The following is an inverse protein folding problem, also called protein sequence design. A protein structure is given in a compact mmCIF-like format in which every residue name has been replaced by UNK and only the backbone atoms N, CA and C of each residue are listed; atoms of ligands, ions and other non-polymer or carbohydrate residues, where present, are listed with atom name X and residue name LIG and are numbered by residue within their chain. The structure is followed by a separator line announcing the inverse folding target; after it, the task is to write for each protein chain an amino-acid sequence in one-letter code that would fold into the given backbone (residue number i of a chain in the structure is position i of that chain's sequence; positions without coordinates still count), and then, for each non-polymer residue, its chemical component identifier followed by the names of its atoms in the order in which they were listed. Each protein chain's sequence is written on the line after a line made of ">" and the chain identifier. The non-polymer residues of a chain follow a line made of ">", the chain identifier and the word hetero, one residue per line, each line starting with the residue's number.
data_IF_177215451470
#
_entry.id   IF_177215451470
#
_cell.length_a   1.000
_cell.length_b   1.000
_cell.length_c   1.000
_cell.angle_alpha   90.00
_cell.angle_beta   90.00
_cell.angle_gamma   90.00
#
_symmetry.space_group_name_H-M   'P 1'
#
loop_
_entity.id
_entity.type
_entity.pdbx_description
1 polymer ?
#
# COMPACT_ATOMS: atom_id res chain seq x y z
N UNK A 1 51.35 53.57 -25.95
CA UNK A 1 50.06 53.28 -25.96
C UNK A 1 49.36 52.09 -26.37
N UNK A 2 48.96 51.37 -25.50
CA UNK A 2 48.92 49.81 -26.14
C UNK A 2 47.43 49.60 -25.05
N UNK A 3 46.06 49.63 -25.59
CA UNK A 3 44.93 49.24 -24.95
C UNK A 3 44.81 47.63 -25.03
N UNK A 4 44.65 47.05 -23.77
CA UNK A 4 44.14 45.78 -23.59
C UNK A 4 43.44 44.97 -24.03
N UNK A 5 42.30 43.67 -24.93
CA UNK A 5 41.31 43.37 -25.09
C UNK A 5 41.63 42.40 -24.23
N UNK A 6 40.44 42.56 -23.09
CA UNK A 6 39.64 41.39 -22.16
C UNK A 6 38.80 40.64 -23.18
N UNK A 7 39.35 39.34 -23.12
CA UNK A 7 38.41 38.16 -23.75
C UNK A 7 37.38 37.62 -22.74
N UNK A 8 36.11 37.62 -23.13
CA UNK A 8 34.99 37.52 -22.18
C UNK A 8 34.74 35.81 -22.97
N UNK A 9 35.30 34.76 -22.42
CA UNK A 9 34.81 33.70 -22.75
C UNK A 9 35.06 32.71 -21.48
N UNK A 10 33.49 32.52 -20.57
CA UNK A 10 33.66 31.87 -19.64
C UNK A 10 32.35 31.27 -19.27
N UNK A 11 31.30 32.26 -20.00
CA UNK A 11 29.87 32.34 -18.93
C UNK A 11 28.73 31.31 -19.82
N UNK A 12 29.35 30.66 -20.49
CA UNK A 12 28.06 30.16 -21.30
C UNK A 12 28.06 27.93 -21.40
N UNK A 13 29.14 27.68 -20.02
CA UNK A 13 28.81 26.07 -20.42
C UNK A 13 28.38 26.20 -18.31
N UNK A 14 28.12 26.68 -17.83
CA UNK A 14 27.65 26.73 -16.53
C UNK A 14 26.09 26.00 -16.65
N UNK A 15 25.44 27.01 -17.55
CA UNK A 15 23.79 26.46 -17.37
C UNK A 15 23.06 25.34 -17.92
N UNK A 16 24.03 24.65 -18.84
CA UNK A 16 23.78 23.62 -19.00
C UNK A 16 24.08 22.22 -18.32
N UNK A 17 24.04 22.31 -17.14
CA UNK A 17 24.62 21.43 -16.04
C UNK A 17 23.74 21.12 -14.76
N UNK A 18 23.05 22.62 -15.08
CA UNK A 18 22.07 22.34 -14.10
C UNK A 18 20.54 22.45 -14.86
N UNK A 19 20.41 22.34 -15.62
CA UNK A 19 19.05 21.62 -16.20
C UNK A 19 19.04 20.70 -16.54
N UNK A 20 20.17 19.21 -16.20
CA UNK A 20 19.98 18.24 -16.62
C UNK A 20 19.80 17.01 -15.71
N UNK A 21 20.12 18.21 -13.91
CA UNK A 21 20.33 17.54 -12.96
C UNK A 21 18.55 17.78 -11.67
N UNK A 22 17.74 18.72 -13.03
CA UNK A 22 16.03 18.94 -12.36
C UNK A 22 15.72 18.11 -13.01
N UNK A 23 16.43 17.89 -14.75
CA UNK A 23 14.99 16.77 -15.17
C UNK A 23 14.90 15.31 -14.66
N UNK A 24 16.11 14.83 -13.52
CA UNK A 24 16.27 13.61 -13.46
C UNK A 24 15.35 13.21 -12.21
N UNK A 25 15.02 14.48 -11.32
CA UNK A 25 14.19 14.28 -10.02
C UNK A 25 13.07 14.22 -10.42
N UNK A 26 11.93 14.65 -11.58
CA UNK A 26 10.85 14.77 -12.18
C UNK A 26 10.26 13.15 -12.51
N UNK A 27 11.57 12.45 -12.83
CA UNK A 27 11.20 10.98 -12.93
C UNK A 27 10.90 10.18 -11.85
N UNK A 28 11.50 10.21 -10.74
CA UNK A 28 11.25 9.44 -9.58
C UNK A 28 10.51 9.90 -9.01
N UNK A 29 9.15 10.82 -8.97
CA UNK A 29 8.41 11.50 -8.43
C UNK A 29 7.02 10.43 -8.91
N UNK A 30 7.60 11.03 -10.16
CA UNK A 30 6.56 9.95 -11.22
C UNK A 30 6.01 8.66 -10.72
N UNK A 31 7.66 7.60 -10.82
CA UNK A 31 7.48 6.49 -10.57
C UNK A 31 6.87 6.00 -9.06
N UNK A 32 6.77 6.99 -8.30
CA UNK A 32 6.74 6.42 -6.70
C UNK A 32 5.12 6.91 -6.68
N UNK A 33 5.20 7.83 -6.97
CA UNK A 33 3.11 7.91 -7.51
C UNK A 33 2.43 6.98 -8.38
N UNK A 34 3.25 6.18 -9.31
CA UNK A 34 2.20 5.12 -10.54
C UNK A 34 2.21 4.31 -9.39
N UNK A 35 3.60 3.47 -8.28
CA UNK A 35 3.15 2.99 -7.59
C UNK A 35 2.91 2.62 -6.19
N UNK A 36 2.35 3.61 -5.63
CA UNK A 36 1.41 4.22 -5.02
C UNK A 36 -0.28 4.26 -5.01
N UNK A 37 -0.73 4.67 -6.20
CA UNK A 37 -1.79 4.46 -6.95
C UNK A 37 -2.33 2.74 -7.22
N UNK A 38 -1.12 2.03 -7.66
CA UNK A 38 -1.25 0.63 -8.18
C UNK A 38 -1.32 -0.09 -7.05
N UNK A 39 -0.53 -0.36 -5.43
CA UNK A 39 -0.61 -0.48 -4.45
C UNK A 39 -2.14 -0.05 -3.94
N UNK A 40 -3.00 0.96 -4.37
CA UNK A 40 -4.56 1.23 -3.93
C UNK A 40 -5.13 0.70 -4.70
N UNK A 41 -5.08 0.36 -6.00
CA UNK A 41 -6.11 -0.61 -6.52
C UNK A 41 -5.93 -1.75 -6.41
N UNK A 42 -4.48 -2.42 -6.46
CA UNK A 42 -4.65 -3.97 -5.69
C UNK A 42 -5.66 -4.09 -4.50
N UNK A 43 -5.65 -2.83 -2.98
CA UNK A 43 -6.65 -3.10 -2.19
C UNK A 43 -8.13 -2.99 -2.72
N UNK A 44 -8.04 -2.07 -3.52
CA UNK A 44 -9.40 -1.79 -4.06
C UNK A 44 -10.09 -3.90 -4.79
N UNK A 45 -9.15 -3.93 -5.47
CA UNK A 45 -9.60 -5.14 -6.15
C UNK A 45 -9.87 -6.37 -5.19
N UNK A 46 -9.16 -6.36 -4.03
CA UNK A 46 -9.26 -7.55 -2.79
C UNK A 46 -10.35 -7.30 -2.35
N UNK A 47 -11.41 -6.16 -2.49
CA UNK A 47 -12.79 -5.99 -2.05
C UNK A 47 -13.53 -6.75 -3.16
N UNK A 48 -13.25 -7.13 -4.13
CA UNK A 48 -14.05 -7.69 -5.00
C UNK A 48 -14.16 -9.13 -4.91
N UNK A 49 -12.67 -9.82 -4.19
CA UNK A 49 -12.84 -10.76 -4.23
C UNK A 49 -13.10 -11.29 -2.56
N UNK A 50 -13.02 -10.67 -1.71
CA UNK A 50 -13.30 -11.10 -0.19
C UNK A 50 -14.75 -10.70 0.24
N UNK A 51 -15.21 -11.94 1.43
CA UNK A 51 -16.91 -11.63 1.66
C UNK A 51 -16.39 -11.53 3.12
N UNK A 52 -17.11 -10.51 3.21
CA UNK A 52 -16.90 -10.12 5.20
C UNK A 52 -18.14 -10.52 5.79
N UNK A 53 -18.10 -11.13 6.88
CA UNK A 53 -19.01 -11.92 7.85
C UNK A 53 -20.40 -11.16 8.28
N UNK A 54 -21.77 -11.49 7.78
CA UNK A 54 -22.82 -10.44 8.06
C UNK A 54 -22.29 -9.65 9.44
N UNK A 55 -22.55 -8.94 9.42
CA UNK A 55 -22.62 -8.02 11.23
C UNK A 55 -23.71 -8.60 11.51
N UNK A 56 -24.00 -8.93 12.54
CA UNK A 56 -25.27 -9.66 12.86
C UNK A 56 -25.82 -8.33 14.10
N UNK A 57 -26.92 -8.02 13.51
CA UNK A 57 -27.12 -6.97 14.40
C UNK A 57 -27.50 -5.41 13.79
N UNK A 58 -26.97 -5.28 12.66
CA UNK A 58 -27.33 -4.07 11.70
C UNK A 58 -28.33 -4.46 10.64
N UNK A 59 -29.63 -3.86 10.91
CA UNK A 59 -31.20 -4.09 10.11
C UNK A 59 -30.00 -3.89 8.29
N UNK A 60 -30.93 -4.99 7.83
CA UNK A 60 -30.46 -4.45 6.59
C UNK A 60 -31.07 -3.15 5.57
N UNK A 61 -31.48 -2.68 6.37
CA UNK A 61 -32.30 -1.62 5.94
C UNK A 61 -31.10 0.10 5.87
N UNK A 62 -30.08 -0.47 6.86
CA UNK A 62 -29.11 0.79 7.11
C UNK A 62 -27.67 0.57 5.79
N UNK A 63 -27.34 0.10 5.22
CA UNK A 63 -26.61 -0.69 4.39
C UNK A 63 -25.43 0.18 4.77
N UNK A 64 -24.91 0.10 5.73
CA UNK A 64 -23.51 0.69 6.21
C UNK A 64 -22.47 0.98 5.76
N UNK A 65 -21.75 2.11 5.02
CA UNK A 65 -20.43 2.11 4.66
C UNK A 65 -19.41 1.05 4.94
N UNK A 66 -18.92 0.41 3.58
CA UNK A 66 -17.57 -0.74 3.80
C UNK A 66 -16.36 0.32 4.22
N UNK A 67 -15.69 0.25 5.65
CA UNK A 67 -14.58 1.25 7.10
C UNK A 67 -13.42 0.23 5.56
N UNK A 68 -12.72 1.13 4.93
CA UNK A 68 -11.10 1.57 5.20
C UNK A 68 -10.51 1.93 5.81
N UNK A 69 -9.98 1.76 6.62
CA UNK A 69 -9.26 2.35 7.26
C UNK A 69 -7.45 2.60 6.91
N UNK A 70 -6.65 3.62 6.91
CA UNK A 70 -5.32 3.76 6.29
C UNK A 70 -4.56 4.84 7.39
N UNK A 71 -3.70 3.47 7.71
CA UNK A 71 -2.53 3.93 9.14
C UNK A 71 -1.91 5.09 8.21
N UNK A 72 -1.24 5.88 8.91
CA UNK A 72 -0.17 6.64 8.22
C UNK A 72 -0.30 6.92 7.54
N UNK A 73 -0.91 6.95 6.02
CA UNK A 73 -1.17 7.04 5.05
C UNK A 73 -0.93 8.56 4.13
N UNK A 74 -0.09 8.82 3.50
CA UNK A 74 0.67 10.28 3.55
C UNK A 74 1.01 10.39 1.40
N UNK A 75 0.77 11.72 1.42
CA UNK A 75 1.19 12.53 0.02
C UNK A 75 0.25 11.22 -1.24
N UNK A 76 0.78 10.71 -2.05
CA UNK A 76 0.23 10.34 -3.32
C UNK A 76 -0.67 9.27 -2.97
N UNK A 77 -0.51 7.98 -1.83
CA UNK A 77 -1.14 7.30 -0.99
C UNK A 77 -2.29 7.53 -0.99
N UNK A 78 -2.22 8.53 -0.05
CA UNK A 78 -3.67 9.08 0.80
C UNK A 78 -4.56 10.02 -0.39
N UNK A 79 -3.79 10.36 -1.65
CA UNK A 79 -4.70 10.77 -2.40
C UNK A 79 -5.27 9.94 -3.79
N UNK A 80 -4.44 8.89 -3.41
CA UNK A 80 -5.10 7.47 -4.64
C UNK A 80 -6.41 7.04 -3.54
N UNK A 81 -5.82 6.66 -2.33
CA UNK A 81 -7.17 5.99 -1.31
C UNK A 81 -8.26 7.40 -1.31
N UNK A 82 -8.07 8.33 -1.46
CA UNK A 82 -9.56 9.48 -1.64
C UNK A 82 -10.23 9.18 -2.78
N UNK A 83 -9.67 8.77 -3.90
CA UNK A 83 -10.50 8.20 -5.26
C UNK A 83 -11.39 7.54 -4.87
N UNK A 84 -11.30 6.30 -3.96
CA UNK A 84 -12.18 5.02 -3.62
C UNK A 84 -13.47 5.82 -2.69
N UNK A 85 -13.29 6.85 -1.93
CA UNK A 85 -14.72 7.55 -1.36
C UNK A 85 -16.18 7.38 -2.60
N UNK A 86 -15.53 7.42 -3.95
CA UNK A 86 -16.22 7.21 -4.71
C UNK A 86 -16.92 6.12 -5.47
N UNK A 87 -16.28 5.12 -4.78
CA UNK A 87 -16.71 3.26 -5.41
C UNK A 87 -17.27 3.00 -4.42
N UNK A 88 -18.03 1.40 -4.25
CA UNK A 88 -18.82 1.09 -3.72
C UNK A 88 -17.79 -0.74 -3.40
N UNK A 89 -18.26 -1.26 -2.25
CA UNK A 89 -18.51 -3.14 -2.30
C UNK A 89 -19.54 -2.99 -1.94
N UNK A 90 -19.99 -4.21 -2.84
CA UNK A 90 -21.46 -5.02 -2.88
C UNK A 90 -22.60 -3.87 -2.49
N UNK A 91 -22.69 -3.00 -3.32
CA UNK A 91 -23.65 -1.90 -3.41
C UNK A 91 -23.15 -0.78 -1.79
N UNK A 92 -22.69 -1.09 -0.86
CA UNK A 92 -22.31 -0.27 0.08
C UNK A 92 -21.30 0.96 -0.19
N UNK A 93 -21.10 2.18 0.19
CA UNK A 93 -19.95 2.95 -0.42
C UNK A 93 -18.73 2.88 0.39
N UNK A 94 -17.66 3.07 -0.10
CA UNK A 94 -16.72 3.01 0.61
C UNK A 94 -16.34 4.47 1.37
N UNK A 95 -15.97 4.10 2.75
CA UNK A 95 -15.63 5.24 3.65
C UNK A 95 -14.06 4.90 4.08
N UNK A 96 -13.46 5.92 3.48
CA UNK A 96 -11.93 5.79 4.37
C UNK A 96 -12.01 6.47 5.68
N UNK A 97 -11.34 6.07 6.82
CA UNK A 97 -10.72 6.59 7.76
C UNK A 97 -9.21 6.44 7.66
N UNK A 98 -8.54 7.68 7.91
CA UNK A 98 -6.80 7.77 7.91
C UNK A 98 -6.78 7.37 9.65
N UNK A 99 -6.12 6.50 9.97
CA UNK A 99 -5.27 7.28 11.64
C UNK A 99 -3.82 7.31 11.49
N UNK A 100 -3.80 8.27 12.09
CA UNK A 100 -2.54 9.23 11.84
C UNK A 100 -2.21 9.05 12.93
N UNK A 101 -2.39 8.78 14.39
CA UNK A 101 -2.06 9.43 15.46
C UNK A 101 -2.25 7.59 16.14
N UNK A 102 -1.29 6.87 16.84
CA UNK A 102 -1.30 5.39 17.12
C UNK A 102 -2.56 5.57 18.48
N UNK A 103 -2.53 6.20 19.10
CA UNK A 103 -3.77 6.51 20.26
C UNK A 103 -5.08 6.61 19.32
N UNK A 104 -5.13 6.59 18.00
CA UNK A 104 -6.85 6.84 17.72
C UNK A 104 -6.77 5.33 17.18
N UNK A 105 -5.66 4.31 17.14
CA UNK A 105 -5.86 2.99 16.43
C UNK A 105 -6.89 2.10 17.55
N UNK A 106 -6.65 1.95 19.00
CA UNK A 106 -7.34 1.20 19.38
C UNK A 106 -8.81 1.77 19.41
N UNK A 107 -9.25 2.51 19.24
CA UNK A 107 -11.13 2.99 19.33
C UNK A 107 -11.38 3.48 18.04
N UNK A 108 -10.89 2.84 16.92
CA UNK A 108 -11.45 3.12 15.50
C UNK A 108 -11.21 1.63 14.86
N UNK A 109 -9.98 0.50 15.35
CA UNK A 109 -9.83 -0.20 14.79
C UNK A 109 -11.05 -1.46 14.70
N UNK A 110 -12.16 -1.44 15.59
CA UNK A 110 -13.20 -2.13 15.31
C UNK A 110 -14.14 -1.51 14.65
N UNK A 111 -14.31 -0.76 14.10
CA UNK A 111 -14.92 0.13 12.93
C UNK A 111 -14.53 -0.35 11.32
N UNK A 112 -13.26 -0.79 11.08
CA UNK A 112 -12.59 -1.17 10.02
C UNK A 112 -12.76 -2.34 9.86
N UNK A 113 -13.30 -2.43 8.34
CA UNK A 113 -13.78 -3.88 7.76
C UNK A 113 -12.13 -4.24 6.91
N UNK A 114 -11.68 -3.50 6.27
CA UNK A 114 -9.88 -3.23 6.22
C UNK A 114 -9.09 -2.35 6.40
N UNK A 115 -8.23 -2.81 7.65
CA UNK A 115 -7.17 -2.03 7.94
C UNK A 115 -5.48 -2.35 6.57
N UNK A 116 -5.47 -0.62 6.40
CA UNK A 116 -3.93 -0.78 5.04
C UNK A 116 -3.14 -0.20 5.74
N UNK A 117 -2.35 -0.66 5.99
CA UNK A 117 -0.53 0.04 6.13
C UNK A 117 0.14 0.05 5.45
N UNK A 118 0.04 1.33 4.67
CA UNK A 118 0.89 1.32 3.51
C UNK A 118 2.36 1.71 3.79
N UNK A 119 3.68 1.64 2.77
CA UNK A 119 5.01 2.12 3.40
C UNK A 119 5.36 2.99 4.41
N UNK A 120 4.50 4.44 4.09
CA UNK A 120 4.26 5.33 5.03
C UNK A 120 3.98 5.00 6.59
N UNK A 121 3.66 3.95 6.52
CA UNK A 121 3.11 3.51 8.18
C UNK A 121 3.77 2.35 8.47
N UNK A 122 4.98 1.84 8.02
CA UNK A 122 5.92 1.11 8.33
C UNK A 122 6.37 1.06 10.18
N UNK A 123 6.44 1.65 10.18
CA UNK A 123 6.98 2.17 11.80
C UNK A 123 5.67 2.54 13.17
N UNK A 124 4.59 2.12 12.92
CA UNK A 124 3.74 2.49 13.39
C UNK A 124 3.05 1.28 13.56
N UNK A 125 2.98 1.07 15.30
CA UNK A 125 2.88 -0.02 15.97
C UNK A 125 1.25 -0.33 16.38
N UNK A 126 1.05 -1.83 15.58
CA UNK A 126 0.37 -2.37 15.21
C UNK A 126 -0.08 -3.08 16.61
N UNK A 127 -1.51 -3.39 17.28
CA UNK A 127 -1.75 -4.59 18.11
C UNK A 127 -1.28 -5.61 17.88
N UNK A 128 -1.00 -6.44 18.79
CA UNK A 128 -0.81 -7.98 18.98
C UNK A 128 -2.09 -8.95 18.01
N UNK A 129 -3.01 -8.43 18.03
CA UNK A 129 -4.26 -8.83 17.98
C UNK A 129 -5.34 -8.04 17.07
N UNK A 130 -6.53 -8.45 16.26
CA UNK A 130 -7.23 -7.93 15.50
C UNK A 130 -8.59 -8.55 15.95
N UNK A 131 -9.69 -7.23 15.77
CA UNK A 131 -10.98 -7.59 16.13
C UNK A 131 -11.24 -8.87 14.90
N UNK A 132 -12.21 -9.56 15.11
CA UNK A 132 -12.55 -10.45 14.04
C UNK A 132 -13.39 -9.62 13.12
N UNK A 133 -13.59 -9.67 11.64
CA UNK A 133 -14.43 -8.92 10.86
C UNK A 133 -13.22 -7.85 10.17
N UNK A 134 -11.57 -7.58 10.79
CA UNK A 134 -10.53 -6.82 10.34
C UNK A 134 -9.81 -7.65 9.28
N UNK A 135 -9.67 -7.02 8.24
CA UNK A 135 -8.40 -7.92 7.64
C UNK A 135 -7.27 -6.96 7.29
N UNK A 136 -6.45 -7.43 8.04
CA UNK A 136 -4.86 -6.61 7.34
C UNK A 136 -4.32 -6.94 6.42
N UNK A 137 -4.35 -5.35 5.37
CA UNK A 137 -3.25 -5.61 4.37
C UNK A 137 -2.08 -4.35 4.83
N UNK A 138 -1.07 -5.12 4.69
CA UNK A 138 0.47 -4.00 4.58
C UNK A 138 1.01 -4.37 3.55
N UNK A 139 1.65 -3.27 3.24
CA UNK A 139 3.32 -3.27 2.76
C UNK A 139 4.62 -3.21 2.57
N UNK A 140 5.03 -4.46 2.01
CA UNK A 140 6.50 -4.67 2.50
C UNK A 140 6.71 -5.49 3.96
N UNK A 141 5.65 -6.15 4.40
CA UNK A 141 5.31 -6.70 5.82
C UNK A 141 6.57 -8.14 6.12
N UNK A 142 6.81 -7.57 7.03
CA UNK A 142 7.88 -9.02 7.69
C UNK A 142 7.34 -9.99 6.95
N UNK A 143 8.28 -11.39 6.75
CA UNK A 143 8.13 -12.31 6.12
C UNK A 143 7.35 -13.57 7.28
N UNK A 144 7.82 -13.37 8.20
CA UNK A 144 7.21 -13.64 9.93
C UNK A 144 6.32 -12.93 10.50
N UNK A 145 5.89 -12.15 9.99
CA UNK A 145 4.85 -11.36 10.48
C UNK A 145 3.59 -12.31 10.73
N UNK A 146 2.92 -12.67 11.51
CA UNK A 146 1.74 -13.70 11.82
C UNK A 146 0.57 -13.17 11.56
N UNK A 147 0.30 -11.70 11.88
CA UNK A 147 -0.66 -11.07 12.26
C UNK A 147 -1.09 -10.48 10.60
N UNK A 148 -0.67 -10.34 9.85
CA UNK A 148 -1.03 -9.46 8.48
C UNK A 148 -1.89 -10.78 7.47
N UNK A 149 -2.51 -10.28 7.21
CA UNK A 149 -3.67 -11.17 6.14
C UNK A 149 -2.95 -10.94 4.92
N UNK A 150 -2.76 -9.95 4.47
CA UNK A 150 -2.15 -9.95 2.85
C UNK A 150 -0.97 -8.98 2.99
N UNK A 151 0.50 -9.16 2.47
CA UNK A 151 1.65 -8.37 2.19
C UNK A 151 1.16 -7.73 0.24
N UNK A 152 1.92 -6.75 0.39
CA UNK A 152 1.71 -6.10 -1.04
C UNK A 152 3.51 -5.66 -1.24
N UNK A 153 3.99 -6.94 -1.66
CA UNK A 153 5.35 -6.65 -2.34
C UNK A 153 5.83 -6.15 -3.05
N UNK A 154 7.14 -5.57 -3.20
CA UNK A 154 7.99 -5.19 -4.75
C UNK A 154 8.87 -6.50 -4.74
N UNK A 155 8.45 -6.95 -6.00
CA UNK A 155 9.64 -7.35 -6.74
C UNK A 155 11.12 -6.96 -7.53
N UNK A 156 12.16 -7.81 -7.93
CA UNK A 156 13.31 -6.96 -8.25
C UNK A 156 13.03 -6.54 -9.52
N UNK A 157 12.17 -6.95 -10.01
CA UNK A 157 11.77 -6.40 -11.65
C UNK A 157 10.34 -4.80 -11.06
N UNK A 158 10.18 -4.52 -10.21
CA UNK A 158 9.46 -3.18 -9.80
C UNK A 158 8.36 -3.57 -10.10
N UNK A 159 7.63 -5.42 -9.83
CA UNK A 159 6.33 -5.29 -10.07
C UNK A 159 5.63 -5.17 -8.79
N UNK A 160 4.41 -5.39 -8.57
CA UNK A 160 3.63 -5.55 -7.12
C UNK A 160 3.40 -7.24 -7.13
N UNK A 161 3.50 -7.58 -6.37
CA UNK A 161 3.04 -9.15 -6.21
C UNK A 161 2.43 -8.91 -4.85
N UNK A 162 1.46 -10.02 -4.28
CA UNK A 162 0.75 -10.02 -3.17
C UNK A 162 1.04 -11.60 -2.62
N UNK A 163 1.30 -11.86 -1.33
CA UNK A 163 1.26 -12.71 -0.46
C UNK A 163 0.24 -13.17 0.53
N UNK A 164 -0.94 -14.46 0.83
CA UNK A 164 -1.45 -14.12 1.56
C UNK A 164 -1.02 -15.26 3.13
N UNK A 165 -1.40 -15.21 3.77
CA UNK A 165 -1.24 -15.68 5.27
C UNK A 165 -2.74 -16.31 5.65
N UNK A 166 -3.24 -17.78 5.52
CA UNK A 166 -4.08 -17.89 5.45
C UNK A 166 -4.90 -18.22 7.08
N UNK A 167 -4.17 -18.09 7.71
CA UNK A 167 -4.00 -18.56 9.00
C UNK A 167 -4.62 -17.07 9.89
N UNK A 168 -4.20 -15.93 9.05
CA UNK A 168 -4.48 -14.61 9.39
C UNK A 168 -5.76 -14.23 9.10
N UNK A 169 -6.22 -14.80 7.71
CA UNK A 169 -7.23 -14.76 7.29
C UNK A 169 -8.30 -15.58 7.69
N UNK A 170 -7.96 -16.61 8.24
CA UNK A 170 -9.23 -17.51 9.06
C UNK A 170 -9.46 -16.42 10.22
N UNK A 171 -8.56 -16.09 11.30
CA UNK A 171 -8.84 -15.27 12.19
C UNK A 171 -9.25 -14.36 12.17
N UNK A 172 -9.34 -13.51 11.13
CA UNK A 172 -10.33 -12.19 10.62
C UNK A 172 -11.65 -12.87 10.17
N UNK A 173 -11.87 -14.14 10.07
CA UNK A 173 -13.28 -14.41 10.07
C UNK A 173 -13.84 -14.07 8.43
N UNK A 174 -12.74 -13.85 7.54
CA UNK A 174 -13.41 -13.02 6.04
C UNK A 174 -13.23 -14.63 5.17
N UNK A 175 -13.93 -14.67 3.85
CA UNK A 175 -13.97 -15.64 2.71
C UNK A 175 -13.08 -14.94 1.58
N UNK A 176 -12.09 -15.43 1.55
CA UNK A 176 -11.44 -15.39 0.15
C UNK A 176 -11.78 -16.38 -0.92
N UNK A 177 -11.87 -15.88 -1.89
CA UNK A 177 -12.44 -16.23 -3.41
C UNK A 177 -10.81 -17.01 -3.93
N UNK A 178 -11.19 -18.55 -4.43
CA UNK A 178 -10.60 -19.31 -4.89
C UNK A 178 -9.51 -18.79 -5.97
N UNK A 179 -10.53 -17.66 -6.71
CA UNK A 179 -9.82 -17.22 -7.78
C UNK A 179 -8.41 -15.98 -6.81
N UNK A 180 -9.08 -15.45 -5.95
CA UNK A 180 -8.07 -14.93 -5.32
C UNK A 180 -6.34 -15.13 -4.86
N UNK A 181 -6.48 -16.23 -4.56
CA UNK A 181 -6.11 -17.55 -4.05
C UNK A 181 -4.91 -17.95 -5.14
N UNK A 182 -5.44 -17.88 -6.30
CA UNK A 182 -4.35 -18.87 -7.25
C UNK A 182 -3.36 -17.22 -8.26
N UNK A 183 -4.08 -15.93 -7.43
CA UNK A 183 -2.97 -14.78 -8.24
C UNK A 183 -2.16 -14.58 -6.95
N UNK A 184 -2.20 -15.06 -5.55
CA UNK A 184 -1.30 -15.14 -4.08
C UNK A 184 -0.24 -15.47 -5.04
N UNK A 185 0.63 -15.34 -4.61
CA UNK A 185 2.13 -15.83 -4.89
C UNK A 185 2.79 -16.80 -3.55
N UNK A 186 3.03 -17.92 -3.57
CA UNK A 186 3.34 -18.78 -2.67
C UNK A 186 4.88 -17.92 -1.76
N UNK A 187 4.89 -18.35 -0.25
CA UNK A 187 5.64 -17.65 0.26
C UNK A 187 6.74 -18.63 0.13
N UNK A 188 6.74 -20.17 -0.01
CA UNK A 188 8.18 -20.90 -0.13
C UNK A 188 8.78 -20.62 -1.09
N UNK A 189 8.68 -20.05 -2.27
CA UNK A 189 9.72 -19.72 -3.85
C UNK A 189 10.79 -18.74 -3.28
N UNK A 190 10.34 -17.99 -2.42
CA UNK A 190 11.68 -16.89 -2.39
C UNK A 190 12.83 -17.09 -1.75
N UNK A 191 13.03 -18.51 -0.99
CA UNK A 191 14.34 -18.83 -0.36
C UNK A 191 14.95 -19.74 -1.47
N UNK A 192 14.80 -19.90 -2.34
CA UNK A 192 15.51 -20.92 -3.32
C UNK A 192 16.48 -20.46 -4.70
N UNK A 193 16.82 -19.11 -4.39
CA UNK A 193 17.53 -18.44 -5.41
C UNK A 193 19.61 -17.86 -5.11
N UNK A 194 19.76 -18.52 -3.55
CA UNK A 194 20.48 -17.45 -3.24
C UNK A 194 21.62 -18.87 -2.72
N UNK A 195 21.43 -20.19 -3.30
CA UNK A 195 22.27 -21.31 -3.18
C UNK A 195 22.78 -22.27 -4.59
N UNK A 196 23.71 -21.95 -5.34
CA UNK A 196 23.79 -22.52 -6.56
C UNK A 196 24.91 -21.97 -7.24
N UNK A 197 26.21 -21.69 -6.20
CA UNK A 197 27.31 -21.23 -6.47
C UNK A 197 28.55 -21.78 -5.77
N UNK A 198 28.54 -22.81 -5.66
CA UNK A 198 30.04 -23.25 -5.39
C UNK A 198 30.26 -24.66 -5.49
N UNK A 199 31.05 -25.08 -6.45
CA UNK A 199 31.76 -26.61 -6.68
C UNK A 199 32.18 -26.32 -7.37
#
# INVERSE_FOLDING_TARGET
>A
MIVGGVTIAGRKLACWGLGLLLSSQALLVSAQAAEASLRVAFVYNFLKFIEWPAQNNVPVAENPAFTLCAVNAQGVTRDALGQLVNKSHHSRPIKITYIDLATELPVQISRCQLLYVPTSGADFQLPQSFPNGVLLVVDEAHPDDGRVSISLLRTADSRIEFVMNEAAIERAGVKVSSQLRKLAKNPKHQNSNTDGGRQ
#
